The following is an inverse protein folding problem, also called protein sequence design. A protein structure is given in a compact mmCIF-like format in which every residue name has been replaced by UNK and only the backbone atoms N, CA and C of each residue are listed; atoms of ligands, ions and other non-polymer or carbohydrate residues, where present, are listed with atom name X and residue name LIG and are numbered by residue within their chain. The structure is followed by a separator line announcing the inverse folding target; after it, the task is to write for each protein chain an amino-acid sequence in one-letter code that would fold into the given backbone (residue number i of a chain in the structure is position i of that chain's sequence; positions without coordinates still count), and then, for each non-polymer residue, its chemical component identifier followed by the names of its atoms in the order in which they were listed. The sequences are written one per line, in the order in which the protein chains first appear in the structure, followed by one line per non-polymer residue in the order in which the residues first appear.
data_IF_484180649294
#
_entry.id   IF_484180649294
#
_cell.length_a   1.000
_cell.length_b   1.000
_cell.length_c   1.000
_cell.angle_alpha   90.00
_cell.angle_beta   90.00
_cell.angle_gamma   90.00
#
_symmetry.space_group_name_H-M   'P 1'
#
loop_
_entity.id
_entity.type
_entity.pdbx_description
1 polymer ?
#
# COMPACT_ATOMS: atom_id res chain seq x y z
N UNK A 1 -10.10 -31.31 -14.48
CA UNK A 1 -11.13 -30.89 -15.10
C UNK A 1 -10.30 -29.19 -15.99
N UNK A 2 -11.01 -28.97 -17.58
CA UNK A 2 -10.63 -27.97 -17.77
C UNK A 2 -12.25 -26.80 -17.80
N UNK A 3 -12.09 -25.79 -16.85
CA UNK A 3 -13.05 -25.25 -16.33
C UNK A 3 -13.50 -24.40 -17.56
N UNK A 4 -12.79 -24.22 -18.80
CA UNK A 4 -13.09 -23.47 -19.92
C UNK A 4 -13.71 -24.45 -21.15
N UNK A 5 -14.37 -25.76 -20.70
CA UNK A 5 -15.21 -26.24 -21.26
C UNK A 5 -16.38 -27.39 -20.56
N UNK A 6 -17.18 -27.59 -21.27
CA UNK A 6 -18.26 -28.64 -20.50
C UNK A 6 -17.92 -29.75 -20.10
N UNK A 7 -18.47 -30.34 -19.31
CA UNK A 7 -17.54 -31.50 -18.70
C UNK A 7 -18.05 -32.95 -19.76
N UNK A 8 -19.80 -32.92 -20.38
CA UNK A 8 -20.25 -33.43 -20.83
C UNK A 8 -20.01 -33.53 -22.30
N UNK A 9 -19.89 -32.53 -23.11
CA UNK A 9 -19.97 -32.27 -24.22
C UNK A 9 -18.55 -32.04 -24.92
N UNK A 10 -17.78 -31.19 -24.32
CA UNK A 10 -16.59 -30.59 -24.24
C UNK A 10 -16.79 -29.48 -25.33
N UNK A 11 -17.81 -29.34 -24.86
CA UNK A 11 -18.18 -27.56 -25.77
C UNK A 11 -17.18 -26.72 -25.28
N UNK A 12 -16.66 -25.51 -25.64
CA UNK A 12 -15.94 -24.41 -25.45
C UNK A 12 -17.23 -23.22 -24.92
N UNK A 13 -16.51 -23.09 -23.28
CA UNK A 13 -17.64 -21.80 -22.60
C UNK A 13 -16.80 -20.92 -22.19
N UNK A 14 -17.19 -19.49 -22.09
CA UNK A 14 -16.69 -19.33 -21.11
C UNK A 14 -16.16 -18.97 -20.15
N UNK A 15 -14.75 -19.04 -19.43
CA UNK A 15 -14.23 -18.69 -18.47
C UNK A 15 -13.46 -17.49 -18.13
N UNK A 16 -13.42 -16.86 -16.88
CA UNK A 16 -12.56 -16.08 -16.18
C UNK A 16 -11.50 -16.30 -14.97
N UNK A 17 -10.58 -16.05 -14.65
CA UNK A 17 -9.83 -16.46 -13.65
C UNK A 17 -10.41 -15.95 -12.23
N UNK A 18 -10.36 -16.60 -11.31
CA UNK A 18 -10.24 -16.13 -10.28
C UNK A 18 -10.51 -14.98 -9.73
N UNK A 19 -11.46 -14.16 -8.84
CA UNK A 19 -11.21 -12.52 -8.16
C UNK A 19 -10.25 -12.90 -7.78
N UNK A 20 -8.71 -11.77 -7.52
CA UNK A 20 -8.12 -11.95 -6.73
C UNK A 20 -7.57 -10.34 -6.14
N UNK A 21 -6.78 -10.00 -5.02
CA UNK A 21 -6.27 -8.78 -4.78
C UNK A 21 -5.09 -8.47 -5.47
N UNK A 22 -5.28 -8.22 -6.78
CA UNK A 22 -4.08 -7.47 -7.90
C UNK A 22 -2.67 -6.86 -7.13
N UNK A 23 -3.03 -6.43 -6.25
CA UNK A 23 -1.75 -5.62 -5.32
C UNK A 23 -1.12 -6.51 -4.37
N UNK A 24 -1.84 -7.39 -3.83
CA UNK A 24 -1.10 -8.11 -2.79
C UNK A 24 0.49 -8.53 -3.80
N UNK A 25 1.35 -8.21 -3.10
CA UNK A 25 2.92 -8.63 -3.17
C UNK A 25 3.68 -8.39 -4.14
N UNK A 26 2.14 -7.02 -5.27
CA UNK A 26 3.10 -6.31 -6.31
C UNK A 26 3.82 -5.15 -5.67
N UNK A 27 4.97 -4.67 -6.39
CA UNK A 27 5.70 -3.68 -6.11
C UNK A 27 5.35 -2.00 -5.97
N UNK A 28 5.13 -1.16 -4.87
CA UNK A 28 5.07 -0.43 -5.04
C UNK A 28 6.13 0.80 -4.71
N UNK A 29 6.40 1.61 -6.14
CA UNK A 29 7.07 2.83 -6.04
C UNK A 29 6.49 3.89 -5.37
N UNK A 30 7.32 4.70 -4.17
CA UNK A 30 6.53 5.82 -3.44
C UNK A 30 7.69 6.73 -3.97
N UNK A 31 7.24 8.41 -4.26
CA UNK A 31 8.32 9.07 -4.91
C UNK A 31 8.54 10.24 -3.06
N UNK A 32 7.97 9.58 -2.24
CA UNK A 32 8.35 10.08 -1.04
C UNK A 32 8.06 8.85 0.31
N UNK A 33 9.28 9.01 0.72
CA UNK A 33 8.83 7.98 2.12
C UNK A 33 9.93 8.62 3.34
N UNK A 34 9.14 8.77 4.68
CA UNK A 34 9.80 9.09 6.05
C UNK A 34 11.42 8.11 5.93
N UNK A 35 11.87 8.58 6.59
CA UNK A 35 13.02 8.13 7.46
C UNK A 35 14.49 7.90 6.96
N UNK A 36 14.55 8.87 5.73
CA UNK A 36 15.78 9.25 4.89
C UNK A 36 15.95 11.13 4.64
N UNK A 37 17.01 11.35 5.62
CA UNK A 37 17.13 11.13 6.97
C UNK A 37 16.21 10.49 7.95
N UNK A 38 16.07 10.40 9.42
CA UNK A 38 15.48 10.04 10.27
C UNK A 38 14.70 11.52 10.41
N UNK A 39 12.87 11.32 10.91
CA UNK A 39 12.27 12.70 10.93
C UNK A 39 11.13 12.29 11.61
N UNK A 40 10.88 13.48 12.87
CA UNK A 40 9.70 12.93 13.46
C UNK A 40 8.69 13.69 12.88
N UNK A 41 7.34 12.49 13.25
CA UNK A 41 6.35 12.84 12.86
C UNK A 41 4.97 12.91 13.87
N UNK A 42 3.90 13.68 14.29
CA UNK A 42 3.33 13.55 15.12
C UNK A 42 1.66 13.47 14.55
N UNK A 43 0.91 12.49 15.15
CA UNK A 43 -0.27 12.21 15.00
C UNK A 43 -1.05 13.62 15.51
N UNK A 44 -2.31 13.37 14.11
CA UNK A 44 -3.06 14.40 14.53
C UNK A 44 -4.00 13.74 15.12
N UNK A 45 -4.54 13.17 16.63
CA UNK A 45 -6.05 13.23 16.42
C UNK A 45 -6.67 14.65 16.67
N UNK A 46 -7.98 14.33 15.80
CA UNK A 46 -9.11 15.20 15.89
C UNK A 46 -9.94 16.02 17.35
N UNK A 47 -9.47 15.41 18.05
CA UNK A 47 -10.00 15.42 19.56
C UNK A 47 -9.00 16.78 20.32
N UNK A 48 -9.98 18.17 20.48
CA UNK A 48 -9.56 18.97 21.23
C UNK A 48 -8.76 18.37 22.80
N UNK A 49 -7.45 19.10 23.06
CA UNK A 49 -6.94 18.58 24.24
C UNK A 49 -6.06 17.39 24.89
N UNK A 50 -5.85 16.74 23.27
CA UNK A 50 -5.35 15.26 23.53
C UNK A 50 -3.91 15.94 23.32
N UNK A 51 -2.51 15.18 24.32
CA UNK A 51 -1.39 15.40 23.95
C UNK A 51 -1.09 15.23 22.69
N UNK A 52 -0.22 16.23 22.15
CA UNK A 52 0.01 15.64 21.10
C UNK A 52 1.40 14.30 20.69
N UNK A 53 1.15 13.29 19.95
CA UNK A 53 1.82 12.17 19.99
C UNK A 53 2.76 12.26 18.51
N UNK A 54 3.92 12.50 19.61
CA UNK A 54 5.13 12.32 18.06
C UNK A 54 5.96 10.87 18.16
N UNK A 55 6.27 10.66 17.40
CA UNK A 55 7.04 9.59 17.11
C UNK A 55 8.39 9.43 16.12
N UNK A 56 9.17 8.61 15.85
CA UNK A 56 10.46 8.95 14.67
C UNK A 56 9.78 7.81 13.85
N UNK A 57 9.94 8.39 12.41
CA UNK A 57 10.35 7.71 11.35
C UNK A 57 11.86 7.45 10.81
N UNK A 58 12.15 6.22 11.09
CA UNK A 58 13.85 5.96 10.58
C UNK A 58 14.10 4.83 9.52
N UNK A 59 13.80 5.08 8.47
CA UNK A 59 14.12 3.56 7.29
C UNK A 59 15.49 3.14 7.89
N UNK A 60 16.33 3.23 8.97
CA UNK A 60 17.48 2.31 9.35
C UNK A 60 16.81 1.40 10.60
N UNK A 61 15.89 1.43 10.98
CA UNK A 61 14.96 0.88 12.58
C UNK A 61 13.89 0.04 11.52
N UNK A 62 13.76 -1.37 12.13
CA UNK A 62 12.92 -2.11 11.18
C UNK A 62 11.63 -1.68 11.86
N UNK A 63 11.41 -1.70 13.12
CA UNK A 63 10.05 -1.19 13.71
C UNK A 63 9.70 0.28 13.73
N UNK A 64 10.83 1.49 13.13
CA UNK A 64 10.31 2.77 12.64
C UNK A 64 10.17 2.90 11.50
N UNK A 65 10.36 1.87 9.89
CA UNK A 65 10.21 2.34 9.00
C UNK A 65 9.07 2.36 8.64
N UNK A 66 8.47 2.93 7.82
CA UNK A 66 7.01 3.07 7.08
C UNK A 66 7.45 2.79 5.39
N UNK A 67 7.87 1.92 4.62
CA UNK A 67 7.85 1.14 3.57
C UNK A 67 7.18 1.31 2.63
N UNK A 68 7.22 1.85 1.43
CA UNK A 68 6.33 1.13 0.32
C UNK A 68 5.78 -0.24 0.32
N UNK A 69 6.89 -1.17 0.42
CA UNK A 69 6.03 -2.51 0.85
C UNK A 69 4.84 -2.72 1.69
N UNK A 70 4.68 -1.89 2.61
CA UNK A 70 3.64 -1.56 3.59
C UNK A 70 2.34 -1.53 2.94
N UNK A 71 2.38 -1.39 2.05
CA UNK A 71 0.81 -0.78 1.23
C UNK A 71 -0.01 -2.25 0.86
N UNK A 72 1.02 -3.34 0.62
CA UNK A 72 1.20 -4.70 -0.75
C UNK A 72 1.49 -5.88 0.42
N UNK A 73 1.70 -5.46 1.47
CA UNK A 73 1.50 -6.76 2.73
C UNK A 73 0.30 -7.32 3.00
N UNK A 74 0.54 -8.49 4.27
CA UNK A 74 -0.55 -9.22 4.55
C UNK A 74 -1.39 -7.94 5.36
N UNK A 75 -2.43 -7.56 5.04
CA UNK A 75 -3.44 -6.37 6.74
C UNK A 75 -4.11 -7.57 7.50
N UNK A 76 -3.04 -7.35 9.00
CA UNK A 76 -3.73 -8.08 10.09
C UNK A 76 -4.29 -6.79 10.93
N UNK A 77 -5.74 -6.80 11.33
CA UNK A 77 -5.78 -5.88 12.29
C UNK A 77 -5.20 -5.57 13.50
N UNK A 78 -4.57 -6.64 13.85
CA UNK A 78 -3.72 -6.55 15.13
C UNK A 78 -2.60 -5.96 15.31
N UNK A 79 -1.92 -5.75 13.97
CA UNK A 79 -0.31 -5.81 13.66
C UNK A 79 -0.48 -5.14 12.38
N UNK A 80 -1.58 -4.36 12.24
CA UNK A 80 -1.19 -2.73 10.92
C UNK A 80 0.17 -2.03 10.69
N UNK A 81 0.23 -2.76 9.36
CA UNK A 81 1.63 -1.71 8.87
C UNK A 81 1.21 -0.91 7.85
N UNK A 82 1.91 0.07 7.41
CA UNK A 82 1.46 1.16 6.54
C UNK A 82 2.96 2.23 6.07
N UNK A 83 2.39 2.38 4.72
CA UNK A 83 3.17 3.42 4.38
C UNK A 83 3.15 5.02 4.97
N UNK A 84 4.19 5.68 5.05
CA UNK A 84 4.23 7.17 5.61
C UNK A 84 5.15 7.93 4.40
N UNK A 85 4.38 9.07 3.82
CA UNK A 85 5.50 10.04 2.95
C UNK A 85 6.05 10.95 4.44
N UNK A 86 6.60 11.67 4.65
CA UNK A 86 7.87 12.53 5.07
C UNK A 86 7.02 13.95 5.03
N UNK A 87 6.92 14.58 6.81
CA UNK A 87 5.76 15.64 6.79
C UNK A 87 5.92 17.05 5.95
N UNK A 88 4.77 17.76 6.32
CA UNK A 88 4.69 19.04 5.74
C UNK A 88 5.73 19.80 5.73
N UNK A 89 6.85 19.71 7.32
CA UNK A 89 8.14 19.78 7.52
C UNK A 89 9.03 19.85 6.71
N UNK A 90 9.31 18.99 6.02
CA UNK A 90 10.34 18.32 5.08
C UNK A 90 9.22 18.70 3.34
N UNK A 91 8.32 19.76 2.89
CA UNK A 91 8.50 20.74 1.87
C UNK A 91 6.81 19.75 1.29
N UNK A 92 6.84 18.20 2.13
CA UNK A 92 5.87 17.54 1.06
C UNK A 92 4.14 18.27 1.67
N UNK A 93 4.25 19.62 0.62
CA UNK A 93 3.03 20.40 1.00
C UNK A 93 2.90 21.02 -0.41
N UNK A 94 1.65 21.56 -0.70
CA UNK A 94 0.86 22.02 -2.10
C UNK A 94 1.93 22.93 -2.84
N UNK A 95 3.04 22.55 -3.79
CA UNK A 95 2.35 22.12 -5.05
C UNK A 95 2.80 20.63 -4.84
N UNK A 96 3.78 20.43 -3.68
CA UNK A 96 4.54 19.01 -3.85
C UNK A 96 3.37 17.73 -3.48
N UNK A 97 3.21 17.09 -5.13
CA UNK A 97 2.48 15.62 -5.01
C UNK A 97 3.31 14.44 -4.36
N UNK A 98 2.50 13.68 -3.89
CA UNK A 98 2.92 12.17 -3.63
C UNK A 98 2.27 11.27 -4.40
N UNK A 99 2.79 10.38 -5.06
CA UNK A 99 2.50 9.37 -6.03
C UNK A 99 3.03 8.56 -5.68
N UNK A 100 1.77 7.23 -6.02
CA UNK A 100 2.25 6.00 -5.75
C UNK A 100 2.02 5.29 -6.70
N UNK A 101 2.98 4.19 -7.46
CA UNK A 101 2.90 3.51 -8.63
C UNK A 101 2.80 2.07 -8.57
N UNK A 102 1.72 1.02 -8.46
CA UNK A 102 1.62 0.05 -8.32
C UNK A 102 2.14 -0.98 -10.04
N UNK A 103 3.42 -1.79 -9.73
CA UNK A 103 3.37 -2.54 -11.35
C UNK A 103 2.53 -4.00 -11.02
N UNK A 104 1.45 -4.01 -11.91
CA UNK A 104 0.83 -4.95 -11.68
C UNK A 104 1.46 -6.31 -12.88
N UNK A 105 1.87 -5.66 -13.83
CA UNK A 105 3.20 -6.77 -14.72
C UNK A 105 1.98 -7.69 -15.94
N UNK A 106 0.84 -7.50 -15.58
CA UNK A 106 -0.35 -8.42 -16.43
C UNK A 106 -1.30 -7.02 -16.68
N UNK A 107 -1.94 -7.54 -17.95
CA UNK A 107 -3.45 -6.76 -18.14
C UNK A 107 -4.64 -7.14 -17.31
N UNK A 108 -5.04 -6.52 -16.64
CA UNK A 108 -6.26 -6.80 -15.73
C UNK A 108 -7.55 -5.77 -16.27
N UNK A 109 -8.45 -6.53 -15.91
CA UNK A 109 -9.75 -6.02 -15.49
C UNK A 109 -10.38 -5.58 -14.23
N UNK A 110 -10.11 -4.15 -13.61
CA UNK A 110 -10.30 -4.02 -12.46
C UNK A 110 -12.05 -3.80 -12.51
N UNK A 111 -11.79 -3.99 -10.91
CA UNK A 111 -13.35 -4.05 -10.57
C UNK A 111 -13.06 -2.52 -9.86
N UNK A 112 -13.69 -1.60 -9.35
CA UNK A 112 -13.85 -0.23 -8.65
C UNK A 112 -15.23 -0.60 -7.81
#
# INVERSE_FOLDING_TARGET
MDECAEERSGRPQRCMPEFVNAAFNATVLATHTCGSPAEEYCVQTGVTGVTQSCHLCDAAQPHLRHGAAFLTDYNSPADATWWQSRTMLAGVQHPTAVNLTLHLGWWLDLMI
#
